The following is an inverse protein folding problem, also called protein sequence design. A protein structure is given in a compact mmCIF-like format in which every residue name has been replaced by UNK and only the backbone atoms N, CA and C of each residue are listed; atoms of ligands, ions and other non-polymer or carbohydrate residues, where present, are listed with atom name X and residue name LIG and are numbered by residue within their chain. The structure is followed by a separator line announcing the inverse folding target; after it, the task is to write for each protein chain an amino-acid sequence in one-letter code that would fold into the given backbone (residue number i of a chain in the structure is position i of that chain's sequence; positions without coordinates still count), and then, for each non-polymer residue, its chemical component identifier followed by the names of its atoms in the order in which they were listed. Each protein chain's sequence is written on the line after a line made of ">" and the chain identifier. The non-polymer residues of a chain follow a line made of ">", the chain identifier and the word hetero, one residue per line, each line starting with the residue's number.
data_IF_583967856267
#
_entry.id   IF_583967856267
#
_cell.length_a   1.000
_cell.length_b   1.000
_cell.length_c   1.000
_cell.angle_alpha   90.00
_cell.angle_beta   90.00
_cell.angle_gamma   90.00
#
_symmetry.space_group_name_H-M   'P 1'
#
loop_
_entity.id
_entity.type
_entity.pdbx_description
1 polymer ?
#
# COMPACT_ATOMS: atom_id res chain seq x y z
N UNK A 1 -1.91 7.84 -12.55
CA UNK A 1 -1.90 6.40 -12.07
C UNK A 1 -2.74 5.35 -11.98
N UNK A 2 -2.72 4.61 -12.03
CA UNK A 2 -3.46 3.43 -11.69
C UNK A 2 -3.22 2.41 -10.77
N UNK A 3 -4.45 2.18 -10.11
CA UNK A 3 -4.48 0.90 -9.12
C UNK A 3 -4.16 -0.64 -9.47
N UNK A 4 -2.68 -1.27 -8.95
CA UNK A 4 -2.68 -2.16 -9.38
C UNK A 4 -2.99 -3.37 -8.50
N UNK A 5 -2.83 -2.91 -7.26
CA UNK A 5 -3.40 -3.85 -6.25
C UNK A 5 -4.20 -2.90 -5.03
N UNK A 6 -5.44 -3.69 -3.92
CA UNK A 6 -4.91 -2.61 -2.58
C UNK A 6 -5.45 -4.03 -2.14
N UNK A 7 -4.45 -4.00 -1.02
CA UNK A 7 -4.76 -4.83 0.57
C UNK A 7 -5.58 -3.82 1.78
N UNK A 8 -5.88 -4.37 2.10
CA UNK A 8 -7.08 -3.85 3.38
C UNK A 8 -6.40 -5.30 4.56
N UNK A 9 -5.66 -4.83 5.72
CA UNK A 9 -5.42 -5.67 7.04
C UNK A 9 -5.69 -4.84 7.82
N UNK A 10 -6.70 -5.96 8.65
CA UNK A 10 -7.33 -5.69 9.56
C UNK A 10 -8.71 -5.54 9.63
N UNK A 11 -9.95 -4.50 10.68
CA UNK A 11 -11.49 -4.15 10.19
C UNK A 11 -11.80 -3.20 10.64
N UNK A 12 -13.04 -2.89 10.10
CA UNK A 12 -13.39 -1.76 10.60
C UNK A 12 -13.56 -1.20 11.93
N UNK A 13 -12.79 0.14 12.56
CA UNK A 13 -12.42 0.44 14.02
C UNK A 13 -11.73 -0.01 14.64
N UNK A 14 -10.59 -0.83 13.52
CA UNK A 14 -9.34 -1.31 14.53
C UNK A 14 -8.43 -0.58 14.28
N UNK A 15 -8.11 0.01 15.87
CA UNK A 15 -6.70 1.10 15.53
C UNK A 15 -5.83 0.93 15.22
N UNK A 16 -5.06 -0.31 15.14
CA UNK A 16 -3.74 -1.01 14.47
C UNK A 16 -4.34 -1.60 12.69
N UNK A 17 -5.68 -1.57 12.62
CA UNK A 17 -6.01 -1.81 11.20
C UNK A 17 -5.64 -0.33 10.03
N UNK A 18 -4.88 -1.23 8.66
CA UNK A 18 -4.49 -0.14 7.72
C UNK A 18 -4.85 -0.74 6.50
N UNK A 19 -4.48 0.08 5.57
CA UNK A 19 -4.78 -0.39 3.99
C UNK A 19 -3.65 0.60 3.17
N UNK A 20 -2.97 -0.68 2.72
CA UNK A 20 -2.07 -0.82 1.08
C UNK A 20 -2.64 -0.62 -0.33
N UNK A 21 -2.06 -0.17 -0.75
CA UNK A 21 -3.03 0.14 -1.90
C UNK A 21 -1.56 0.39 -3.15
N UNK A 22 -1.39 -0.10 -4.05
CA UNK A 22 0.16 -0.14 -5.14
C UNK A 22 -0.94 0.05 -5.96
N UNK A 23 0.25 1.40 -6.82
CA UNK A 23 0.08 2.28 -7.72
C UNK A 23 1.12 1.83 -8.62
N UNK A 24 0.46 1.93 -9.99
CA UNK A 24 1.99 2.35 -11.12
C UNK A 24 1.59 3.63 -11.65
N UNK A 25 2.96 4.34 -12.04
CA UNK A 25 2.51 5.50 -13.17
C UNK A 25 2.76 5.51 -14.62
N UNK A 26 1.98 5.99 -15.43
CA UNK A 26 2.97 5.80 -16.71
C UNK A 26 4.24 5.74 -17.43
N UNK A 27 5.03 6.60 -16.40
CA UNK A 27 6.35 6.16 -16.66
C UNK A 27 6.66 4.60 -16.08
N UNK A 28 6.09 3.85 -15.28
CA UNK A 28 6.43 2.03 -15.39
C UNK A 28 7.10 1.87 -13.45
N UNK A 29 6.89 3.04 -13.24
CA UNK A 29 7.26 3.31 -11.43
C UNK A 29 5.84 3.07 -10.62
N UNK A 30 6.62 2.56 -9.56
CA UNK A 30 5.63 1.74 -8.35
C UNK A 30 5.26 3.14 -7.32
N UNK A 31 4.39 2.87 -7.01
CA UNK A 31 4.08 3.65 -5.28
C UNK A 31 3.37 3.02 -4.80
N UNK A 32 3.70 2.33 -3.51
CA UNK A 32 2.85 1.96 -2.26
C UNK A 32 2.39 3.45 -1.54
N UNK A 33 1.10 3.15 -1.37
CA UNK A 33 0.07 4.59 -0.32
C UNK A 33 -0.31 3.26 0.89
N UNK A 34 0.33 3.71 1.88
CA UNK A 34 -0.28 2.86 3.15
C UNK A 34 -0.85 3.94 3.84
N UNK A 35 -1.39 3.65 4.43
CA UNK A 35 -2.95 4.71 5.66
C UNK A 35 -3.84 3.84 6.71
N UNK A 36 -3.33 4.09 7.79
CA UNK A 36 -4.25 3.12 8.77
C UNK A 36 -4.61 4.15 10.19
N UNK A 37 -4.88 3.18 10.89
CA UNK A 37 -5.62 3.97 12.56
C UNK A 37 -4.33 4.04 13.02
N UNK A 38 -4.00 5.35 14.12
CA UNK A 38 -2.70 6.06 15.14
C UNK A 38 -2.03 4.54 15.39
N UNK A 39 -2.46 3.36 15.68
CA UNK A 39 -0.94 2.18 16.06
C UNK A 39 -1.00 1.64 15.27
N UNK A 40 -1.55 1.33 13.80
CA UNK A 40 -0.99 0.63 12.80
C UNK A 40 0.46 1.32 12.10
N UNK A 41 1.11 0.47 11.39
CA UNK A 41 2.29 0.83 10.72
C UNK A 41 2.11 1.72 10.04
N UNK A 42 1.00 2.43 9.18
CA UNK A 42 0.77 3.46 9.09
C UNK A 42 -0.16 4.39 9.68
N UNK A 43 0.08 4.94 10.71
CA UNK A 43 -0.06 6.51 11.29
C UNK A 43 -0.96 6.92 10.93
N UNK A 44 -0.58 7.54 9.30
CA UNK A 44 -0.84 8.83 8.49
C UNK A 44 -0.52 8.14 7.07
N UNK A 45 -1.15 8.64 6.36
CA UNK A 45 -0.39 8.54 4.64
C UNK A 45 0.32 8.99 4.45
N UNK A 46 1.15 7.58 3.46
CA UNK A 46 2.21 7.81 3.69
C UNK A 46 2.50 6.80 2.31
N UNK A 47 3.15 7.53 1.17
CA UNK A 47 3.18 7.31 -0.20
C UNK A 47 4.48 6.95 -0.30
N UNK A 48 4.76 5.93 -0.98
CA UNK A 48 6.57 5.14 -1.05
C UNK A 48 6.47 4.80 -2.51
N UNK A 49 7.43 5.57 -3.01
CA UNK A 49 8.07 5.14 -4.41
C UNK A 49 8.79 3.70 -4.50
N UNK A 50 8.19 2.76 -5.07
CA UNK A 50 8.87 1.36 -4.82
C UNK A 50 9.33 0.93 -6.55
N UNK A 51 10.62 0.47 -6.92
CA UNK A 51 11.02 0.27 -7.87
C UNK A 51 10.24 -1.59 -8.01
N UNK A 52 9.80 -1.98 -9.56
CA UNK A 52 9.50 -2.95 -9.94
C UNK A 52 9.54 -4.04 -9.41
N UNK A 53 11.27 -4.23 -9.02
CA UNK A 53 11.52 -5.28 -8.16
C UNK A 53 10.22 -5.97 -7.11
N UNK A 54 10.48 -4.52 -6.46
CA UNK A 54 9.85 -4.61 -5.07
C UNK A 54 8.57 -4.64 -4.87
N UNK A 55 7.48 -3.73 -5.99
CA UNK A 55 6.25 -3.71 -6.27
C UNK A 55 6.04 -5.34 -6.39
N UNK A 56 6.65 -5.70 -7.16
CA UNK A 56 6.16 -7.09 -7.67
C UNK A 56 6.08 -7.92 -6.71
N UNK A 57 7.14 -8.07 -5.76
CA UNK A 57 7.54 -8.56 -4.44
C UNK A 57 6.29 -8.18 -3.56
N UNK A 58 5.83 -7.10 -3.54
CA UNK A 58 4.73 -6.55 -2.77
C UNK A 58 3.39 -7.37 -3.08
N UNK A 59 2.89 -7.05 -4.28
CA UNK A 59 1.84 -7.92 -5.11
C UNK A 59 1.84 -9.25 -5.13
N UNK A 60 2.95 -9.71 -4.56
CA UNK A 60 2.62 -11.50 -4.45
C UNK A 60 2.56 -11.77 -2.65
N UNK A 61 3.17 -10.85 -1.81
CA UNK A 61 2.97 -11.60 -0.72
C UNK A 61 1.64 -10.97 -0.52
N UNK A 62 1.43 -9.60 -1.02
CA UNK A 62 -0.19 -9.39 -0.48
C UNK A 62 -1.16 -9.94 -1.41
N UNK A 63 -1.13 -11.04 -2.19
CA UNK A 63 -1.85 -11.94 -3.42
C UNK A 63 -3.24 -12.46 -2.73
#
# INVERSE_FOLDING_TARGET
>A
MTVVKKAAHGAYGDPAGYEEVLYVAADGKYFLYGVGGETSPYPQEKLVSLAKAKAAAWEKENA
#
